data_IF_173271151813
#
_entry.id   IF_173271151813
#
_cell.length_a   1.000
_cell.length_b   1.000
_cell.length_c   1.000
_cell.angle_alpha   90.00
_cell.angle_beta   90.00
_cell.angle_gamma   90.00
#
_symmetry.space_group_name_H-M   'P 1'
#
loop_
_entity.id
_entity.type
_entity.pdbx_description
1 polymer ?
#
# COMPACT_ATOMS: atom_id res chain seq x y z
N UNK A 1 8.76 3.63 7.01
CA UNK A 1 8.49 2.20 7.36
C UNK A 1 8.05 1.28 6.05
N UNK A 2 8.91 0.23 5.42
CA UNK A 2 8.31 -0.55 4.72
C UNK A 2 7.95 -1.41 4.86
N UNK A 3 7.29 -1.93 3.91
CA UNK A 3 6.95 -3.80 4.03
C UNK A 3 7.52 -4.41 2.59
N UNK A 4 8.27 -5.41 2.50
CA UNK A 4 8.57 -5.84 0.97
C UNK A 4 7.13 -5.88 0.16
N UNK A 5 7.01 -5.38 -0.71
CA UNK A 5 6.23 -5.61 -1.95
C UNK A 5 6.87 -6.60 -2.50
N UNK A 6 7.04 -7.97 -3.10
CA UNK A 6 8.49 -8.58 -3.60
C UNK A 6 8.55 -7.91 -5.51
N UNK A 7 9.70 -7.31 -5.77
CA UNK A 7 10.10 -7.36 -7.37
C UNK A 7 11.36 -7.34 -7.87
N UNK A 8 11.99 -8.32 -8.57
CA UNK A 8 13.09 -8.51 -9.40
C UNK A 8 13.72 -7.69 -10.46
N UNK A 9 14.68 -7.26 -10.33
CA UNK A 9 15.45 -6.83 -11.56
C UNK A 9 15.75 -7.96 -12.31
N UNK A 10 15.78 -7.27 -13.47
CA UNK A 10 16.06 -7.62 -15.14
C UNK A 10 14.90 -9.08 -15.50
N UNK A 11 13.50 -8.49 -15.58
CA UNK A 11 12.47 -8.80 -16.84
C UNK A 11 10.99 -8.65 -16.57
N UNK A 12 10.74 -8.04 -17.22
CA UNK A 12 9.25 -8.03 -17.29
C UNK A 12 8.28 -8.53 -16.62
N UNK A 13 7.63 -7.65 -15.72
CA UNK A 13 6.11 -7.80 -14.79
C UNK A 13 6.36 -8.28 -13.32
N UNK A 14 5.71 -7.98 -12.40
CA UNK A 14 5.85 -9.19 -11.08
C UNK A 14 5.27 -7.84 -10.12
N UNK A 15 5.28 -6.92 -10.20
CA UNK A 15 4.13 -5.47 -9.17
C UNK A 15 3.12 -5.11 -10.26
N UNK A 16 2.09 -4.82 -9.35
CA UNK A 16 0.89 -4.30 -10.36
C UNK A 16 0.35 -3.32 -9.26
N UNK A 17 0.22 -2.27 -9.79
CA UNK A 17 -0.65 -1.12 -8.84
C UNK A 17 -2.15 -0.59 -9.80
N UNK A 18 -2.62 -0.29 -8.46
CA UNK A 18 -4.15 -0.08 -8.99
C UNK A 18 -4.29 1.32 -7.83
N UNK A 19 -5.14 2.08 -8.70
CA UNK A 19 -5.11 3.35 -8.31
C UNK A 19 -6.94 3.39 -8.47
N UNK A 20 -7.64 4.23 -7.17
CA UNK A 20 -8.88 4.43 -7.23
C UNK A 20 -9.54 5.63 -6.54
N UNK A 21 -10.50 6.07 -6.74
CA UNK A 21 -11.31 6.79 -6.24
C UNK A 21 -12.48 5.73 -5.61
N UNK A 22 -13.48 6.66 -5.08
CA UNK A 22 -14.53 6.19 -3.94
C UNK A 22 -15.79 6.77 -4.47
N UNK A 23 -16.72 5.66 -4.23
CA UNK A 23 -18.17 5.61 -4.83
C UNK A 23 -18.90 5.32 -3.79
N UNK A 24 -19.87 5.91 -3.13
CA UNK A 24 -20.57 5.97 -2.12
C UNK A 24 -21.66 5.19 -2.48
N UNK A 25 -22.27 3.73 -1.45
CA UNK A 25 -23.66 3.33 -1.11
C UNK A 25 -23.64 3.37 0.47
N UNK A 26 -24.42 4.34 0.77
CA UNK A 26 -24.27 3.95 2.37
C UNK A 26 -25.55 3.12 3.20
N UNK A 27 -24.76 2.30 4.11
CA UNK A 27 -25.79 1.42 4.93
C UNK A 27 -24.65 0.61 6.26
N UNK A 28 -25.55 1.25 7.39
CA UNK A 28 -25.29 0.96 8.72
C UNK A 28 -23.95 0.92 9.56
N UNK A 29 -24.11 2.45 10.22
CA UNK A 29 -22.87 2.56 11.39
C UNK A 29 -23.29 1.37 12.10
N UNK A 30 -22.45 1.25 12.79
CA UNK A 30 -21.99 0.70 14.61
C UNK A 30 -20.42 0.97 15.26
N UNK A 31 -19.90 2.17 15.61
CA UNK A 31 -18.51 2.09 16.19
C UNK A 31 -18.50 0.90 16.84
N UNK A 32 -17.63 -0.09 16.52
CA UNK A 32 -17.23 -0.61 17.61
C UNK A 32 -15.46 -1.12 17.22
N UNK A 33 -14.58 -1.25 18.16
CA UNK A 33 -13.27 -1.23 17.72
C UNK A 33 -12.92 -1.75 16.51
N UNK A 34 -12.00 -1.63 15.93
CA UNK A 34 -11.83 -2.13 14.66
C UNK A 34 -11.59 -4.04 15.09
N UNK A 35 -11.96 -5.09 15.25
CA UNK A 35 -12.04 -6.15 15.57
C UNK A 35 -11.93 -6.90 14.27
N UNK A 36 -11.07 -7.00 13.71
CA UNK A 36 -10.52 -8.45 12.41
C UNK A 36 -11.92 -9.64 12.72
N UNK A 37 -12.51 -9.88 11.44
CA UNK A 37 -13.12 -10.55 11.61
C UNK A 37 -12.80 -12.06 11.53
N UNK A 38 -12.34 -12.56 12.78
CA UNK A 38 -11.44 -13.72 13.38
C UNK A 38 -12.11 -14.99 12.25
N UNK A 39 -13.57 -14.85 11.66
CA UNK A 39 -13.74 -16.18 10.98
C UNK A 39 -13.01 -16.41 9.51
N UNK A 40 -12.44 -15.04 8.80
CA UNK A 40 -11.72 -15.33 7.54
C UNK A 40 -9.91 -14.89 7.83
N UNK A 41 -9.79 -13.94 8.39
CA UNK A 41 -8.34 -13.22 8.80
C UNK A 41 -8.17 -13.42 9.99
N UNK A 42 -6.60 -13.77 10.50
CA UNK A 42 -5.80 -13.38 11.45
C UNK A 42 -5.24 -12.34 11.59
N UNK A 43 -5.07 -11.51 12.67
CA UNK A 43 -4.40 -10.61 12.43
C UNK A 43 -2.85 -10.65 12.66
N UNK A 44 -1.63 -10.81 12.32
CA UNK A 44 -0.02 -10.78 12.11
C UNK A 44 0.32 -9.59 12.72
N UNK A 45 1.57 -9.65 13.10
CA UNK A 45 2.33 -8.66 13.92
C UNK A 45 2.76 -8.14 13.12
N UNK A 46 4.21 -7.49 13.80
CA UNK A 46 5.61 -6.75 13.06
C UNK A 46 6.50 -7.73 12.24
N UNK A 47 6.38 -9.08 13.10
CA UNK A 47 7.42 -10.17 12.83
C UNK A 47 7.14 -10.70 11.71
N UNK A 48 5.59 -10.38 11.04
CA UNK A 48 4.89 -11.08 9.99
C UNK A 48 5.21 -10.38 8.93
N UNK A 49 5.69 -9.32 9.12
CA UNK A 49 6.36 -8.17 7.89
C UNK A 49 7.83 -7.66 7.99
N UNK A 50 8.80 -8.35 9.08
CA UNK A 50 9.99 -8.05 9.31
C UNK A 50 10.62 -8.19 8.31
N UNK A 51 11.94 -7.01 8.25
CA UNK A 51 13.07 -7.04 6.85
C UNK A 51 13.58 -8.72 6.91
N UNK A 52 13.94 -9.03 5.97
CA UNK A 52 15.14 -10.42 6.09
C UNK A 52 16.25 -10.11 6.25
N UNK A 53 16.81 -8.67 5.71
CA UNK A 53 17.74 -8.01 5.90
C UNK A 53 17.54 -6.63 6.01
N UNK A 54 18.80 -6.00 6.50
CA UNK A 54 18.61 -4.50 6.65
C UNK A 54 18.65 -4.17 5.09
N UNK A 55 17.92 -2.84 4.67
CA UNK A 55 17.65 -2.07 3.79
C UNK A 55 18.47 -0.42 3.74
N UNK A 56 19.97 -0.75 2.85
CA UNK A 56 20.58 0.55 3.72
C UNK A 56 19.73 1.70 2.20
N UNK A 57 19.87 2.94 2.81
CA UNK A 57 19.37 3.92 2.21
C UNK A 57 20.64 5.45 1.87
N UNK A 58 21.52 6.10 2.71
CA UNK A 58 22.34 6.29 2.76
C UNK A 58 23.89 6.03 1.39
N UNK A 59 23.56 6.93 1.14
CA UNK A 59 25.02 6.73 0.05
C UNK A 59 24.29 5.81 -1.42
N UNK A 60 23.09 5.47 -1.66
CA UNK A 60 22.73 5.13 -2.69
C UNK A 60 23.07 5.95 -3.83
N UNK A 61 23.38 5.49 -4.81
CA UNK A 61 23.93 6.11 -5.97
C UNK A 61 22.70 7.36 -6.93
N UNK A 62 21.59 6.59 -6.56
CA UNK A 62 20.09 7.09 -7.80
C UNK A 62 19.31 7.66 -6.62
N UNK A 63 19.66 7.90 -5.20
CA UNK A 63 18.34 8.12 -4.48
C UNK A 63 18.72 9.80 -4.02
N UNK A 64 18.37 10.13 -4.62
CA UNK A 64 18.38 11.71 -4.04
C UNK A 64 18.50 12.56 -2.48
N UNK A 65 19.46 12.92 -2.37
CA UNK A 65 19.74 13.09 -0.72
C UNK A 65 20.50 12.30 -0.56
N UNK A 66 20.52 11.06 -0.62
CA UNK A 66 21.07 9.79 -0.12
C UNK A 66 22.50 10.14 0.53
N UNK A 67 23.59 11.09 -0.38
CA UNK A 67 24.71 11.77 0.41
C UNK A 67 24.63 12.80 1.35
N UNK A 68 23.72 13.18 1.53
CA UNK A 68 23.61 14.48 2.61
C UNK A 68 23.68 13.62 4.32
N UNK A 69 24.56 14.64 5.00
CA UNK A 69 24.48 14.47 6.65
C UNK A 69 22.62 14.60 7.32
N UNK A 70 23.05 13.36 8.04
CA UNK A 70 21.52 13.28 8.45
C UNK A 70 20.42 12.16 7.69
N UNK A 71 20.85 11.74 6.51
CA UNK A 71 20.28 10.67 5.55
C UNK A 71 19.95 9.60 6.18
N UNK A 72 18.89 9.18 6.55
CA UNK A 72 18.65 7.75 7.25
C UNK A 72 19.45 6.71 6.85
N UNK A 73 20.73 6.24 7.36
CA UNK A 73 21.27 5.29 6.82
C UNK A 73 20.37 3.89 6.67
N UNK A 74 19.23 3.15 6.91
CA UNK A 74 18.59 2.26 6.77
C UNK A 74 16.81 2.26 6.59
N UNK A 75 16.28 1.33 6.09
CA UNK A 75 15.04 1.49 6.09
C UNK A 75 14.34 1.44 7.56
N UNK A 76 13.59 1.78 7.75
CA UNK A 76 13.10 1.41 9.75
C UNK A 76 12.23 0.09 9.33
N UNK A 77 12.37 -0.37 10.85
CA UNK A 77 11.81 -1.74 10.85
C UNK A 77 10.21 -1.60 10.84
N UNK A 78 9.21 -2.75 10.49
CA UNK A 78 7.82 -2.48 10.74
C UNK A 78 7.48 -1.60 12.34
N UNK A 79 6.46 -1.24 12.41
CA UNK A 79 5.66 -0.91 13.97
C UNK A 79 4.66 -1.75 14.01
N UNK A 80 4.27 -2.11 15.07
CA UNK A 80 3.41 -3.02 15.73
C UNK A 80 2.28 -2.19 14.92
N UNK A 81 0.79 -2.68 14.00
CA UNK A 81 -0.26 -2.19 13.68
C UNK A 81 -0.36 -1.54 12.68
N UNK A 82 0.76 -1.25 12.05
CA UNK A 82 0.89 -0.50 10.61
C UNK A 82 2.26 -0.72 10.17
N UNK A 83 1.82 -1.84 8.63
CA UNK A 83 0.15 -1.49 7.96
C UNK A 83 -0.49 -2.54 9.24
N UNK A 84 -1.74 -2.84 9.10
CA UNK A 84 -2.36 -3.45 9.57
C UNK A 84 -2.03 -5.24 9.04
N UNK A 85 -1.78 -5.94 9.27
CA UNK A 85 -1.58 -7.17 8.46
C UNK A 85 -2.81 -8.20 8.52
N UNK A 86 -3.06 -8.93 7.57
CA UNK A 86 -4.32 -9.36 7.25
C UNK A 86 -4.00 -11.05 6.64
N UNK A 87 -4.16 -11.70 7.27
CA UNK A 87 -3.28 -13.49 7.06
C UNK A 87 -4.60 -14.11 6.56
N UNK A 88 -5.09 -14.25 5.60
CA UNK A 88 -6.14 -15.47 5.42
C UNK A 88 -6.01 -16.93 6.08
N UNK A 89 -7.34 -16.71 7.07
CA UNK A 89 -7.06 -18.24 7.44
C UNK A 89 -6.91 -19.67 6.54
N UNK A 90 -6.78 -20.61 7.31
CA UNK A 90 -6.69 -21.30 6.38
C UNK A 90 -6.87 -22.60 7.62
N UNK A 91 -8.21 -23.37 7.47
CA UNK A 91 -8.84 -24.03 8.74
C UNK A 91 -9.52 -25.46 8.18
N UNK A 92 -9.29 -26.12 6.64
CA UNK A 92 -10.20 -27.32 6.09
C UNK A 92 -11.26 -26.24 5.33
N UNK A 93 -12.15 -25.79 6.10
CA UNK A 93 -13.21 -25.12 5.95
C UNK A 93 -13.48 -24.50 4.89
N UNK A 94 -12.33 -23.59 4.47
CA UNK A 94 -11.73 -22.12 4.00
C UNK A 94 -10.89 -22.53 2.54
N UNK A 95 -10.79 -23.79 2.79
CA UNK A 95 -10.01 -24.42 1.71
C UNK A 95 -10.69 -24.25 -0.17
N UNK A 96 -10.12 -24.30 -0.69
CA UNK A 96 -10.52 -23.89 -1.93
C UNK A 96 -12.05 -22.16 -2.49
N UNK A 97 -11.67 -21.74 -1.23
CA UNK A 97 -12.36 -20.51 -1.42
C UNK A 97 -11.83 -19.84 -2.41
N UNK A 98 -12.77 -19.57 -3.59
CA UNK A 98 -12.09 -18.67 -4.59
C UNK A 98 -12.01 -17.17 -4.09
N UNK A 99 -11.41 -16.02 -5.15
CA UNK A 99 -10.91 -14.73 -4.87
C UNK A 99 -12.33 -14.08 -4.73
N UNK A 100 -13.59 -14.24 -5.59
CA UNK A 100 -14.75 -13.42 -5.01
C UNK A 100 -15.11 -13.47 -4.12
N UNK A 101 -15.06 -14.63 -3.01
CA UNK A 101 -15.36 -15.14 -1.75
C UNK A 101 -14.43 -14.03 -0.53
N UNK A 102 -12.88 -14.13 -1.04
CA UNK A 102 -12.13 -13.31 -0.06
C UNK A 102 -12.20 -12.04 -0.48
N UNK A 103 -12.57 -11.45 -1.32
CA UNK A 103 -13.18 -9.98 -1.70
C UNK A 103 -14.14 -9.45 -0.96
N UNK A 104 -15.11 -10.41 -1.02
CA UNK A 104 -16.54 -10.27 0.02
C UNK A 104 -15.86 -10.16 1.01
N UNK A 105 -15.42 -11.18 2.16
CA UNK A 105 -14.82 -10.98 3.53
C UNK A 105 -13.81 -10.29 3.46
N UNK A 106 -13.16 -9.18 2.50
CA UNK A 106 -12.18 -8.09 2.95
C UNK A 106 -12.93 -7.00 2.94
N UNK A 107 -14.21 -6.94 2.02
CA UNK A 107 -14.80 -5.73 1.89
C UNK A 107 -15.29 -5.44 2.85
N UNK A 108 -15.70 -6.71 3.66
CA UNK A 108 -16.82 -6.40 5.15
C UNK A 108 -16.21 -5.55 6.11
N UNK A 109 -14.43 -6.33 6.28
CA UNK A 109 -13.34 -4.98 6.78
C UNK A 109 -12.95 -3.97 6.48
N UNK A 110 -13.31 -3.51 5.32
CA UNK A 110 -12.31 -2.71 4.93
C UNK A 110 -13.06 -1.49 4.87
N UNK A 111 -14.88 -1.48 5.13
CA UNK A 111 -16.02 -0.79 5.35
C UNK A 111 -15.89 -0.16 7.44
N UNK A 112 -15.46 -1.09 7.85
CA UNK A 112 -15.04 -0.88 9.39
C UNK A 112 -13.71 0.06 9.42
N UNK A 113 -12.83 -0.23 8.80
CA UNK A 113 -11.41 0.22 8.73
C UNK A 113 -11.81 1.95 7.92
N UNK A 114 -12.54 1.77 7.28
CA UNK A 114 -13.06 3.04 6.92
C UNK A 114 -13.72 4.22 7.70
N UNK A 115 -14.95 3.73 8.21
CA UNK A 115 -16.00 4.61 9.05
C UNK A 115 -15.10 4.74 10.47
N UNK A 116 -13.74 3.76 10.77
CA UNK A 116 -13.15 4.32 11.69
C UNK A 116 -12.27 5.43 11.56
N UNK A 117 -11.67 5.89 10.28
CA UNK A 117 -10.46 6.85 9.56
C UNK A 117 -11.70 7.71 9.81
N UNK A 118 -12.87 7.62 8.92
CA UNK A 118 -13.61 8.68 8.81
C UNK A 118 -13.96 9.66 10.35
N UNK A 119 -13.85 8.79 11.03
CA UNK A 119 -14.46 9.25 12.31
C UNK A 119 -13.42 9.48 12.93
N UNK A 120 -11.91 10.36 12.31
CA UNK A 120 -10.52 10.75 13.30
C UNK A 120 -10.04 9.83 13.82
N UNK A 121 -10.10 8.35 13.22
CA UNK A 121 -9.28 7.14 13.37
C UNK A 121 -7.99 7.78 12.44
N UNK A 122 -6.82 6.56 12.93
CA UNK A 122 -5.55 6.93 12.36
C UNK A 122 -5.59 6.32 10.73
N UNK A 123 -5.17 6.84 10.12
CA UNK A 123 -4.59 6.64 8.55
C UNK A 123 -4.19 4.77 8.54
N UNK A 124 -5.03 4.08 7.76
CA UNK A 124 -5.07 2.92 7.55
C UNK A 124 -4.28 2.14 6.58
N UNK A 125 -3.35 1.48 6.95
CA UNK A 125 -2.31 0.83 5.02
C UNK A 125 -2.68 -0.73 5.81
N UNK A 126 -3.29 -1.58 4.98
CA UNK A 126 -3.94 -3.45 5.21
C UNK A 126 -2.68 -3.54 4.05
N UNK A 127 -2.16 -4.64 4.92
CA UNK A 127 -1.27 -5.87 4.08
C UNK A 127 -2.26 -7.03 4.29
N UNK A 128 -2.66 -7.68 2.98
CA UNK A 128 -3.40 -8.86 3.08
C UNK A 128 -2.31 -9.95 3.00
N UNK A 129 -2.39 -11.24 3.38
CA UNK A 129 -1.38 -12.83 2.86
C UNK A 129 -2.10 -13.51 2.61
N UNK A 130 -1.93 -14.26 1.98
CA UNK A 130 -2.29 -16.07 2.28
C UNK A 130 -3.87 -16.19 1.06
N UNK A 131 -4.20 -15.22 0.44
CA UNK A 131 -5.07 -14.98 -0.65
C UNK A 131 -4.41 -15.66 -1.60
N UNK A 132 -5.53 -15.94 -2.20
CA UNK A 132 -5.49 -16.90 -3.78
C UNK A 132 -5.29 -16.14 -5.26
N UNK A 133 -4.34 -15.39 -4.72
CA UNK A 133 -3.90 -14.36 -6.15
C UNK A 133 -2.85 -14.65 -6.83
N UNK A 134 -2.87 -15.19 -8.18
CA UNK A 134 -1.76 -15.77 -9.00
C UNK A 134 -1.55 -14.80 -9.99
N UNK A 135 -2.16 -14.34 -10.71
CA UNK A 135 -2.60 -13.38 -11.98
C UNK A 135 -2.51 -12.23 -11.39
N UNK A 136 -2.70 -11.25 -12.74
CA UNK A 136 -3.18 -9.99 -13.11
C UNK A 136 -5.04 -10.13 -12.90
N UNK A 137 -4.95 -10.68 -13.74
CA UNK A 137 -6.93 -11.13 -13.85
C UNK A 137 -7.38 -11.58 -12.01
N UNK A 138 -6.54 -12.50 -11.60
CA UNK A 138 -6.58 -12.69 -10.43
C UNK A 138 -7.01 -11.14 -9.16
N UNK A 139 -6.25 -10.50 -9.35
CA UNK A 139 -5.94 -9.16 -8.59
C UNK A 139 -7.10 -8.03 -9.18
N UNK A 140 -7.32 -8.26 -10.41
CA UNK A 140 -8.46 -7.41 -11.07
C UNK A 140 -9.72 -7.91 -10.38
N UNK A 141 -10.41 -9.42 -10.10
CA UNK A 141 -11.42 -9.73 -9.74
C UNK A 141 -11.39 -9.35 -8.20
N UNK A 142 -10.10 -9.56 -7.40
CA UNK A 142 -10.15 -9.53 -6.00
C UNK A 142 -10.47 -7.52 -5.97
N UNK A 143 -9.96 -7.21 -6.41
CA UNK A 143 -10.43 -5.43 -6.21
C UNK A 143 -11.56 -5.03 -7.24
N UNK A 144 -11.71 -5.61 -7.90
CA UNK A 144 -13.49 -5.04 -8.66
C UNK A 144 -15.05 -5.51 -7.21
N UNK A 145 -14.48 -7.04 -7.08
CA UNK A 145 -15.42 -6.87 -5.56
C UNK A 145 -15.23 -6.48 -4.67
N UNK A 146 -14.28 -5.61 -4.27
CA UNK A 146 -14.48 -4.33 -3.32
C UNK A 146 -15.34 -2.90 -3.25
N UNK A 147 -15.42 -2.87 -5.21
CA UNK A 147 -16.60 -1.77 -5.38
C UNK A 147 -15.89 -0.74 -5.53
N UNK A 148 -14.73 -0.76 -5.38
CA UNK A 148 -14.19 0.44 -5.68
C UNK A 148 -14.18 1.33 -6.78
N UNK A 149 -14.29 2.85 -6.84
CA UNK A 149 -14.15 2.87 -8.77
C UNK A 149 -12.82 3.37 -8.75
N UNK A 150 -12.48 2.86 -10.25
CA UNK A 150 -11.36 2.86 -10.82
C UNK A 150 -10.56 4.88 -10.90
N UNK A 151 -9.69 4.62 -10.74
CA UNK A 151 -8.93 5.98 -11.38
C UNK A 151 -8.24 5.76 -11.94
N UNK A 152 -8.74 6.85 -13.44
CA UNK A 152 -7.92 6.72 -14.00
C UNK A 152 -6.49 7.37 -13.98
N UNK A 153 -5.63 7.04 -14.64
CA UNK A 153 -4.45 7.25 -14.36
C UNK A 153 -3.87 8.45 -15.59
N UNK A 154 -4.67 9.71 -15.72
CA UNK A 154 -4.18 10.44 -16.92
C UNK A 154 -3.59 11.54 -15.91
N UNK A 155 -2.41 11.94 -16.95
CA UNK A 155 -1.63 12.99 -16.08
C UNK A 155 -0.18 12.54 -15.01
N UNK A 156 -0.55 11.02 -15.07
CA UNK A 156 0.78 10.77 -14.02
C UNK A 156 2.37 10.48 -14.55
N UNK A 157 3.07 10.93 -13.99
CA UNK A 157 4.51 11.14 -14.44
C UNK A 157 4.79 9.49 -14.55
N UNK A 158 4.58 8.30 -13.98
CA UNK A 158 5.23 7.25 -14.01
C UNK A 158 4.68 6.58 -15.62
N UNK A 159 6.08 6.02 -16.10
CA UNK A 159 5.22 5.28 -17.06
C UNK A 159 4.69 3.83 -16.64
N UNK A 160 3.41 3.73 -17.01
CA UNK A 160 2.75 2.34 -16.56
C UNK A 160 2.08 1.72 -17.99
N UNK A 161 2.22 0.58 -17.80
CA UNK A 161 1.08 -0.59 -18.56
C UNK A 161 0.14 -0.87 -18.05
N UNK A 162 -1.08 -0.38 -19.02
CA UNK A 162 -2.03 -1.50 -18.43
C UNK A 162 -2.00 -3.15 -18.40
N UNK A 163 -1.85 -3.85 -17.95
CA UNK A 163 -1.82 -5.50 -18.00
C UNK A 163 -3.12 -6.55 -18.12
N UNK A 164 -4.46 -5.61 -17.30
CA UNK A 164 -5.98 -6.16 -16.88
C UNK A 164 -6.52 -5.15 -16.92
N UNK A 165 -7.74 -5.54 -16.76
CA UNK A 165 -8.83 -4.54 -16.57
C UNK A 165 -8.40 -3.86 -15.14
N UNK A 166 -8.66 -2.81 -14.77
CA UNK A 166 -7.95 -1.76 -13.27
C UNK A 166 -6.73 -1.86 -13.33
N UNK A 167 -6.06 -2.84 -13.47
CA UNK A 167 -4.82 -3.15 -13.43
C UNK A 167 -3.89 -2.89 -13.95
N UNK A 168 -2.44 -1.96 -13.27
CA UNK A 168 -1.10 -1.04 -14.05
C UNK A 168 -0.57 -1.70 -13.73
N UNK A 169 0.70 -2.06 -14.45
CA UNK A 169 2.17 -2.33 -13.60
C UNK A 169 2.39 -1.45 -13.26
N UNK A 170 3.41 -1.81 -12.08
CA UNK A 170 4.39 -1.39 -11.54
C UNK A 170 5.30 -0.04 -12.05
N UNK A 171 5.37 0.60 -11.38
CA UNK A 171 6.91 1.51 -11.91
C UNK A 171 7.50 0.75 -13.31
N UNK A 172 8.17 1.48 -14.31
CA UNK A 172 9.02 0.59 -15.28
C UNK A 172 10.52 0.93 -15.07
N UNK A 173 10.76 2.15 -13.84
CA UNK A 173 12.14 2.59 -14.18
C UNK A 173 13.39 0.93 -13.96
N UNK A 174 14.63 1.45 -13.84
CA UNK A 174 15.36 0.90 -14.05
C UNK A 174 15.61 0.05 -12.45
N UNK A 175 15.67 -0.85 -12.12
CA UNK A 175 15.44 -1.14 -10.80
C UNK A 175 16.81 -0.92 -9.34
N UNK A 176 18.03 -0.56 -10.30
CA UNK A 176 19.01 0.17 -9.63
C UNK A 176 18.75 2.00 -9.04
N UNK A 177 17.51 2.50 -9.48
CA UNK A 177 16.39 3.32 -8.96
C UNK A 177 15.84 3.30 -7.84
N UNK A 178 15.58 4.32 -6.82
CA UNK A 178 15.16 3.81 -5.65
C UNK A 178 13.81 4.81 -5.95
N UNK A 179 12.73 4.45 -6.03
CA UNK A 179 11.53 5.61 -5.88
C UNK A 179 11.17 5.94 -4.33
N UNK A 180 11.03 7.66 -4.68
CA UNK A 180 11.29 8.29 -3.21
C UNK A 180 10.06 8.30 -2.67
N UNK A 181 9.46 8.07 -1.27
CA UNK A 181 8.77 9.24 -0.77
C UNK A 181 7.35 9.70 -1.72
N UNK A 182 6.41 9.56 -1.69
CA UNK A 182 5.44 10.57 -2.32
C UNK A 182 4.37 10.12 -2.39
N UNK A 183 3.58 10.61 -2.20
CA UNK A 183 2.00 10.82 -2.55
C UNK A 183 1.33 10.53 -4.10
N UNK A 184 1.22 9.96 -4.39
CA UNK A 184 0.65 9.15 -5.86
C UNK A 184 -0.40 10.83 -6.48
N UNK A 185 0.49 10.91 -7.60
CA UNK A 185 0.12 12.53 -8.16
C UNK A 185 -0.14 13.47 -6.81
N UNK A 186 0.66 14.13 -6.23
CA UNK A 186 0.52 14.94 -5.33
C UNK A 186 0.15 16.38 -5.97
N UNK A 187 0.95 16.45 -7.18
CA UNK A 187 1.26 17.83 -8.08
C UNK A 187 -0.14 17.97 -8.88
N UNK A 188 -1.40 16.77 -8.75
CA UNK A 188 -2.95 17.18 -9.70
C UNK A 188 -3.90 17.65 -8.69
N UNK A 189 -4.66 18.19 -9.43
CA UNK A 189 -5.87 18.49 -8.62
C UNK A 189 -7.03 17.53 -8.50
N UNK A 190 -6.24 16.13 -9.02
CA UNK A 190 -7.18 15.64 -9.76
C UNK A 190 -6.24 13.93 -9.01
N UNK A 191 -6.55 13.42 -8.13
CA UNK A 191 -5.73 12.19 -7.08
C UNK A 191 -6.44 11.34 -6.77
N UNK A 192 -5.95 9.61 -6.91
CA UNK A 192 -6.55 9.06 -6.03
C UNK A 192 -6.89 9.10 -4.67
N UNK A 193 -7.61 8.61 -4.15
CA UNK A 193 -7.81 7.88 -2.70
C UNK A 193 -7.71 6.66 -1.89
N UNK A 194 -7.09 5.73 -2.80
CA UNK A 194 -6.55 4.39 -2.69
C UNK A 194 -5.51 3.93 -3.51
N UNK A 195 -4.70 3.35 -2.81
CA UNK A 195 -3.54 2.51 -3.75
C UNK A 195 -3.46 1.36 -3.37
N UNK A 196 -3.73 0.44 -4.27
CA UNK A 196 -4.00 -1.06 -3.91
C UNK A 196 -2.40 -1.43 -4.82
N UNK A 197 -1.57 -2.72 -3.84
CA UNK A 197 -0.50 -3.14 -4.74
C UNK A 197 -0.48 -4.59 -4.68
N UNK A 198 -0.70 -5.39 -5.47
CA UNK A 198 -0.79 -6.87 -5.95
C UNK A 198 0.64 -7.66 -6.54
N UNK A 199 1.45 -7.81 -5.23
CA UNK A 199 2.86 -8.73 -5.82
C UNK A 199 1.94 -9.97 -6.06
N UNK A 200 2.73 -10.29 -7.65
CA UNK A 200 2.51 -11.59 -8.36
C UNK A 200 3.98 -12.66 -8.41
N UNK A 201 5.43 -11.70 -8.41
CA UNK A 201 6.86 -12.22 -8.29
C UNK A 201 7.53 -11.77 -7.64
N UNK A 202 8.19 -12.71 -6.56
CA UNK A 202 8.69 -12.06 -5.50
C UNK A 202 10.12 -12.15 -5.68
N UNK A 203 10.74 -10.75 -5.56
CA UNK A 203 12.08 -10.08 -5.78
C UNK A 203 13.14 -11.18 -4.87
N UNK A 204 14.21 -11.81 -5.31
CA UNK A 204 15.52 -12.09 -4.37
C UNK A 204 16.04 -11.57 -3.36
N UNK A 205 16.30 -10.14 -3.76
CA UNK A 205 16.77 -8.97 -3.28
C UNK A 205 15.86 -7.37 -3.42
N UNK A 206 15.80 -7.04 -2.39
CA UNK A 206 15.52 -5.71 -2.61
C UNK A 206 13.93 -5.69 -2.87
N UNK A 207 13.48 -4.72 -3.71
CA UNK A 207 11.82 -4.26 -4.22
C UNK A 207 10.92 -4.23 -2.78
N UNK A 208 11.55 -3.70 -1.59
CA UNK A 208 10.35 -3.51 -0.80
C UNK A 208 9.71 -2.20 -0.85
N UNK A 209 8.38 -1.69 -0.94
CA UNK A 209 7.77 -0.73 -0.63
C UNK A 209 7.67 -0.20 0.35
N UNK A 210 8.33 1.14 0.39
CA UNK A 210 8.58 1.78 1.98
C UNK A 210 6.72 2.65 1.71
N UNK A 211 6.21 2.65 2.92
CA UNK A 211 5.00 3.56 2.98
C UNK A 211 5.25 4.27 4.55
N UNK A 212 4.53 5.13 4.66
CA UNK A 212 4.83 6.05 5.61
C UNK A 212 3.42 6.34 6.17
N UNK A 213 3.12 6.69 7.77
CA UNK A 213 2.23 7.23 8.10
C UNK A 213 2.45 9.05 7.81
N UNK A 214 1.54 9.51 6.79
CA UNK A 214 1.33 10.99 6.96
C UNK A 214 1.27 11.80 7.72
N UNK A 215 0.38 11.43 8.31
CA UNK A 215 -0.03 12.44 9.30
C UNK A 215 0.82 12.73 10.74
N UNK A 216 1.55 11.15 11.00
CA UNK A 216 2.74 10.78 11.75
C UNK A 216 3.71 12.12 11.30
N UNK A 217 4.40 11.54 10.10
CA UNK A 217 5.54 12.49 9.88
C UNK A 217 4.64 13.78 9.77
N UNK A 218 4.07 14.66 9.08
CA UNK A 218 3.42 15.67 9.29
C UNK A 218 3.17 16.45 10.66
N UNK A 219 3.25 15.79 11.86
CA UNK A 219 2.45 16.11 13.49
C UNK A 219 4.75 15.81 13.63
N UNK A 220 5.34 15.41 13.32
CA UNK A 220 6.99 15.54 13.71
C UNK A 220 7.59 16.69 12.64
N UNK A 221 7.55 17.13 11.73
CA UNK A 221 8.07 18.32 11.08
C UNK A 221 8.33 19.35 12.27
N UNK A 222 9.41 20.06 11.87
CA UNK A 222 9.55 21.22 12.60
C UNK A 222 8.95 22.43 12.41
N UNK A 223 8.41 22.94 13.64
CA UNK A 223 7.05 23.83 13.48
C UNK A 223 7.23 25.58 12.41
N UNK A 224 8.77 25.88 12.37
CA UNK A 224 9.01 26.55 11.22
C UNK A 224 9.08 26.09 10.23
N UNK A 225 9.83 25.22 10.07
CA UNK A 225 9.18 24.34 8.56
C UNK A 225 8.27 24.11 8.33
N UNK A 226 7.23 23.81 8.89
CA UNK A 226 5.93 23.65 8.43
C UNK A 226 5.20 24.98 8.18
N UNK A 227 5.14 26.14 8.71
CA UNK A 227 4.94 27.23 8.87
C UNK A 227 5.04 27.67 7.30
N UNK A 228 6.82 27.57 7.55
CA UNK A 228 7.42 28.10 6.29
C UNK A 228 6.54 27.54 4.52
N UNK A 229 6.56 26.17 4.42
CA UNK A 229 5.58 25.45 4.10
C UNK A 229 4.49 25.81 3.53
N UNK A 230 3.56 25.99 4.06
CA UNK A 230 2.11 26.90 4.40
C UNK A 230 2.17 28.30 3.71
N UNK A 231 3.38 28.83 4.13
CA UNK A 231 3.20 30.07 3.86
C UNK A 231 3.59 30.50 2.19
N UNK A 232 4.43 29.31 1.53
CA UNK A 232 4.95 29.09 0.11
C UNK A 232 3.98 28.41 -0.38
N UNK A 233 2.72 28.00 0.10
CA UNK A 233 1.69 27.00 -0.67
C UNK A 233 1.66 25.91 -1.18
N UNK A 234 3.08 25.42 -0.40
CA UNK A 234 3.56 23.92 -0.81
C UNK A 234 2.84 23.07 0.75
N UNK A 235 1.38 22.20 0.26
CA UNK A 235 0.88 21.83 0.65
C UNK A 235 0.94 19.69 0.53
#
# INVERSE_FOLDING_TARGET
MAFRVPSSVASRAGIFQNIYRLVFNPLSSITRSISVDSRYFIQGTAEDIQLSRPVQLARRKYLPGSFASGFPEQLSSPKEGFPLVLKARNNGELDGKGIQFWSECFKEQLSGLYENFRNGGAPVAVLIRGLPIKTSNDSSRFIEGLGFEFFSYKGGSGIRKQVDDFVLSGALDAPEYSVELHNDMSYSTVFPTKFVITCLKKSKFGGETGICNGRELTSNLDADLKAKFERKGIR
#
